data_IF_302304502824
#
_entry.id   IF_302304502824
#
_cell.length_a   1.000
_cell.length_b   1.000
_cell.length_c   1.000
_cell.angle_alpha   90.00
_cell.angle_beta   90.00
_cell.angle_gamma   90.00
#
_symmetry.space_group_name_H-M   'P 1'
#
loop_
_entity.id
_entity.type
_entity.pdbx_description
1 polymer ?
#
# COMPACT_ATOMS: atom_id res chain seq x y z
N UNK A 1 10.91 17.99 -9.72
CA UNK A 1 10.41 17.39 -10.46
C UNK A 1 10.80 16.73 -11.56
N UNK A 2 10.29 15.46 -11.79
CA UNK A 2 11.45 14.42 -12.81
C UNK A 2 9.78 13.66 -13.47
N UNK A 3 9.81 14.25 -15.12
CA UNK A 3 8.87 12.84 -16.02
C UNK A 3 7.11 12.58 -16.17
N UNK A 4 7.25 14.09 -16.61
CA UNK A 4 5.62 14.30 -16.73
C UNK A 4 4.79 13.38 -17.54
N UNK A 5 4.81 11.98 -17.98
CA UNK A 5 4.14 11.31 -18.86
C UNK A 5 4.24 9.71 -18.20
N UNK A 6 4.91 9.57 -17.53
CA UNK A 6 4.63 8.16 -16.20
C UNK A 6 3.82 8.72 -15.02
N UNK A 7 3.50 10.22 -14.75
CA UNK A 7 2.96 10.57 -13.76
C UNK A 7 1.79 10.88 -13.12
N UNK A 8 1.00 11.14 -14.17
CA UNK A 8 -0.53 11.99 -14.02
C UNK A 8 -1.21 10.69 -13.01
N UNK A 9 -1.53 9.36 -13.51
CA UNK A 9 -2.17 8.31 -13.34
C UNK A 9 -1.24 7.84 -12.04
N UNK A 10 0.00 7.50 -11.99
CA UNK A 10 -0.07 7.24 -10.82
C UNK A 10 0.01 8.78 -9.27
N UNK A 11 0.28 9.68 -9.90
CA UNK A 11 -0.17 10.60 -9.16
C UNK A 11 -1.52 10.76 -8.58
N UNK A 12 -2.81 10.32 -9.68
CA UNK A 12 -4.01 10.08 -8.92
C UNK A 12 -3.74 8.57 -8.12
N UNK A 13 -3.57 7.64 -8.51
CA UNK A 13 -3.50 6.82 -7.65
C UNK A 13 -3.16 6.99 -6.39
N UNK A 14 -2.03 7.14 -6.03
CA UNK A 14 -1.35 7.70 -4.99
C UNK A 14 -1.99 8.57 -4.11
N UNK A 15 -2.55 9.65 -4.62
CA UNK A 15 -3.69 10.90 -3.98
C UNK A 15 -5.08 10.00 -3.68
N UNK A 16 -5.37 9.27 -4.07
CA UNK A 16 -6.32 8.55 -3.91
C UNK A 16 -6.17 7.27 -2.24
N UNK A 17 -5.11 6.89 -2.93
CA UNK A 17 -4.17 5.97 -1.55
C UNK A 17 -4.43 7.06 -0.17
N UNK A 18 -3.57 7.94 -0.43
CA UNK A 18 -3.53 9.10 0.39
C UNK A 18 -5.04 9.18 1.36
N UNK A 19 -5.68 9.86 0.36
CA UNK A 19 -6.96 10.00 0.62
C UNK A 19 -7.59 9.11 1.86
N UNK A 20 -7.75 7.68 1.36
CA UNK A 20 -8.02 6.55 2.35
C UNK A 20 -7.46 6.52 3.07
N UNK A 21 -6.07 6.52 3.44
CA UNK A 21 -5.31 6.95 4.39
C UNK A 21 -5.79 7.99 5.58
N UNK A 22 -6.17 8.76 5.10
CA UNK A 22 -6.29 9.94 5.40
C UNK A 22 -7.76 9.95 6.61
N UNK A 23 -8.95 9.67 5.50
CA UNK A 23 -9.92 8.85 6.33
C UNK A 23 -10.15 8.16 7.08
N UNK A 24 -9.39 7.13 7.52
CA UNK A 24 -8.90 6.38 7.95
C UNK A 24 -7.70 6.92 9.23
N UNK A 25 -7.63 8.30 9.56
CA UNK A 25 -7.38 8.93 10.57
C UNK A 25 -5.97 8.48 10.77
N UNK A 26 -5.22 8.49 9.64
CA UNK A 26 -3.55 8.52 9.07
C UNK A 26 -3.03 9.74 8.57
N UNK A 27 -2.17 9.90 8.55
CA UNK A 27 -1.05 11.52 7.97
C UNK A 27 -1.77 11.43 6.19
N UNK A 28 -2.14 12.32 6.10
CA UNK A 28 -2.82 12.70 4.31
C UNK A 28 -1.57 12.74 3.50
N UNK A 29 0.04 12.75 4.29
CA UNK A 29 0.78 13.25 3.21
C UNK A 29 1.40 11.41 2.71
N UNK A 30 1.10 10.47 3.73
CA UNK A 30 1.26 8.94 3.75
C UNK A 30 0.49 8.29 2.81
N UNK A 31 0.86 7.36 2.44
CA UNK A 31 -0.02 6.29 1.73
C UNK A 31 -0.31 5.35 3.24
N UNK A 32 -1.81 4.15 2.39
CA UNK A 32 -1.60 3.59 3.31
C UNK A 32 -0.84 2.04 3.52
N UNK A 33 -0.19 1.89 2.31
CA UNK A 33 1.10 0.61 2.04
C UNK A 33 2.11 1.46 3.23
N UNK A 34 2.90 2.65 2.75
CA UNK A 34 3.76 3.16 4.07
C UNK A 34 2.98 2.71 4.89
N UNK A 35 1.90 3.53 5.61
CA UNK A 35 1.92 3.47 7.20
C UNK A 35 1.59 1.60 7.46
N UNK A 36 1.25 1.01 6.95
CA UNK A 36 0.90 -0.40 7.18
C UNK A 36 2.98 -1.11 7.70
N UNK A 37 3.60 -0.60 6.28
CA UNK A 37 4.39 -1.14 6.06
C UNK A 37 5.16 -0.66 7.75
N UNK A 38 5.24 0.61 8.17
CA UNK A 38 5.96 1.15 8.96
C UNK A 38 5.44 0.82 10.68
N UNK A 39 4.17 0.63 10.95
CA UNK A 39 3.16 -0.04 12.00
C UNK A 39 3.68 -1.70 11.98
N UNK A 40 3.62 -2.29 10.51
CA UNK A 40 4.49 -3.70 10.48
C UNK A 40 6.00 -3.93 11.01
N UNK A 41 6.70 -3.11 10.69
CA UNK A 41 8.06 -3.76 11.04
C UNK A 41 9.12 -2.53 11.31
N UNK A 42 8.46 -1.45 11.71
CA UNK A 42 9.53 -0.23 12.27
C UNK A 42 8.92 -0.04 13.50
N UNK A 43 7.63 0.83 13.74
CA UNK A 43 7.54 1.24 15.66
C UNK A 43 6.82 -0.25 15.95
N UNK A 44 7.23 -0.46 17.28
CA UNK A 44 6.41 -1.21 18.10
C UNK A 44 5.09 -1.05 18.24
N UNK A 45 4.10 -1.53 18.58
CA UNK A 45 2.42 -1.53 19.08
C UNK A 45 2.64 -2.66 19.56
N UNK A 46 0.73 -2.18 20.40
CA UNK A 46 0.34 -3.34 20.62
C UNK A 46 -0.79 -4.18 19.66
N UNK A 47 -0.92 -3.53 18.09
CA UNK A 47 -1.30 -3.78 17.46
C UNK A 47 -0.21 -4.15 15.84
N UNK A 48 0.31 -4.88 16.21
CA UNK A 48 1.31 -5.02 15.57
C UNK A 48 0.59 -6.29 14.44
N UNK A 49 0.01 -6.94 15.05
CA UNK A 49 -0.04 -8.41 14.31
C UNK A 49 -1.22 -8.10 13.23
N UNK A 50 -2.52 -6.87 13.28
CA UNK A 50 -3.24 -6.12 12.69
C UNK A 50 -2.47 -5.35 11.52
N UNK A 51 -1.46 -4.77 11.94
CA UNK A 51 -0.51 -4.26 10.76
C UNK A 51 0.13 -4.93 10.35
N UNK A 52 0.55 -6.03 10.63
CA UNK A 52 0.91 -7.30 9.46
C UNK A 52 0.18 -8.15 8.56
N UNK A 53 -1.39 -8.24 9.43
CA UNK A 53 -2.25 -8.63 8.59
C UNK A 53 -2.83 -7.79 7.22
N UNK A 54 -2.83 -6.70 7.42
CA UNK A 54 -2.89 -5.48 6.37
C UNK A 54 -2.16 -5.91 5.62
N UNK A 55 -0.95 -5.41 5.80
CA UNK A 55 0.48 -5.41 5.43
C UNK A 55 0.21 -6.74 4.31
N UNK A 56 0.25 -7.75 4.44
CA UNK A 56 0.01 -9.11 3.94
C UNK A 56 -0.86 -9.06 2.88
N UNK A 57 -1.82 -8.34 3.29
CA UNK A 57 -3.20 -8.42 1.85
C UNK A 57 -2.83 -7.81 1.04
N UNK A 58 -2.46 -6.22 1.64
CA UNK A 58 -1.83 -5.70 0.34
C UNK A 58 -0.45 -5.73 -0.47
N UNK A 59 0.39 -6.60 0.26
CA UNK A 59 1.48 -7.31 -0.32
C UNK A 59 1.18 -8.73 -1.14
N UNK A 60 0.38 -9.33 -0.89
CA UNK A 60 -0.37 -10.23 -2.00
C UNK A 60 -1.39 -9.86 -2.83
N UNK A 61 -1.83 -8.74 -2.79
CA UNK A 61 -2.84 -8.18 -3.66
C UNK A 61 -1.98 -7.67 -5.28
N UNK A 62 -0.87 -6.94 -4.93
CA UNK A 62 0.35 -6.32 -5.42
C UNK A 62 0.95 -6.87 -6.09
N UNK A 63 1.78 -8.09 -5.42
CA UNK A 63 2.90 -9.22 -5.48
C UNK A 63 2.80 -9.22 -7.02
N UNK A 64 1.97 -9.53 -8.30
CA UNK A 64 2.28 -9.62 -9.10
C UNK A 64 2.48 -8.68 -10.37
N UNK A 65 3.12 -7.10 -9.74
CA UNK A 65 3.38 -5.81 -10.77
C UNK A 65 4.25 -5.38 -9.71
N UNK A 66 4.61 -5.52 -8.62
CA UNK A 66 5.23 -4.69 -7.34
C UNK A 66 5.98 -5.18 -7.19
N UNK A 67 5.92 -6.96 -7.00
CA UNK A 67 6.86 -7.49 -5.95
C UNK A 67 6.53 -8.16 -4.80
N UNK A 68 7.83 -8.20 -4.28
CA UNK A 68 7.72 -8.70 -2.63
C UNK A 68 7.91 -7.29 -1.73
N UNK A 69 7.51 -7.37 -0.81
CA UNK A 69 7.58 -6.05 0.15
C UNK A 69 6.95 -4.81 0.20
N UNK A 70 5.75 -4.60 -1.40
CA UNK A 70 5.91 -3.49 -1.52
C UNK A 70 5.32 -2.70 -0.54
N UNK A 71 4.68 -2.59 0.72
CA UNK A 71 4.48 -1.68 2.07
C UNK A 71 5.70 -1.63 2.57
N UNK A 72 6.26 -1.90 2.40
CA UNK A 72 7.73 -1.36 3.18
C UNK A 72 8.55 -1.10 2.94
N UNK A 73 8.68 -1.33 1.50
CA UNK A 73 9.36 -0.37 -0.10
C UNK A 73 8.36 1.07 0.16
N UNK A 74 7.43 1.01 0.08
CA UNK A 74 6.52 2.81 0.12
C UNK A 74 7.02 3.29 1.53
N UNK A 75 6.99 2.84 2.34
CA UNK A 75 7.34 3.31 3.79
C UNK A 75 9.15 3.76 3.56
N UNK A 76 10.44 3.07 2.74
CA UNK A 76 11.14 3.61 2.82
C UNK A 76 11.19 4.49 1.66
N UNK A 77 10.43 4.54 0.84
CA UNK A 77 10.38 5.88 0.34
C UNK A 77 9.63 7.19 0.72
N UNK A 78 9.00 6.78 1.70
CA UNK A 78 7.91 7.60 2.52
C UNK A 78 8.67 8.43 4.05
N UNK A 79 10.13 8.04 4.04
CA UNK A 79 10.63 7.95 5.34
C UNK A 79 10.94 8.92 5.88
N UNK A 80 10.40 10.09 5.50
CA UNK A 80 10.21 11.70 6.03
C UNK A 80 8.65 11.71 6.61
N UNK A 81 7.85 11.50 6.13
CA UNK A 81 6.60 11.32 6.79
C UNK A 81 6.10 10.48 7.72
N UNK A 82 5.48 11.48 8.70
CA UNK A 82 4.91 10.64 10.07
C UNK A 82 3.91 9.51 9.68
N UNK A 83 3.67 8.69 10.56
CA UNK A 83 2.83 7.60 10.66
C UNK A 83 1.75 7.66 11.69
N UNK A 84 0.79 7.73 11.58
CA UNK A 84 -0.35 7.58 12.75
C UNK A 84 -1.18 6.33 13.11
N UNK A 85 -1.51 5.79 14.19
CA UNK A 85 -1.76 4.55 14.24
C UNK A 85 -3.05 4.69 14.25
N UNK A 86 -3.77 5.74 14.16
CA UNK A 86 -5.14 6.10 14.60
C UNK A 86 -6.29 5.70 15.61
N UNK A 87 -6.90 6.17 15.94
CA UNK A 87 -7.75 5.06 17.25
C UNK A 87 -8.21 3.66 16.69
N UNK A 88 -8.97 3.08 17.71
CA UNK A 88 -9.53 1.89 17.18
C UNK A 88 -10.54 1.57 16.44
N UNK A 89 -11.22 2.87 15.68
CA UNK A 89 -12.84 2.94 15.07
C UNK A 89 -11.83 3.10 13.88
N UNK A 90 -10.89 4.25 14.02
CA UNK A 90 -10.18 4.83 12.90
C UNK A 90 -9.61 3.20 11.62
N UNK A 91 -8.72 2.74 12.76
CA UNK A 91 -8.19 0.97 12.61
C UNK A 91 -9.26 -0.09 11.62
N UNK A 92 -10.49 0.32 12.33
CA UNK A 92 -11.33 -0.57 11.54
C UNK A 92 -11.87 -0.11 10.23
N UNK A 93 -12.09 0.85 10.58
CA UNK A 93 -12.38 2.01 8.67
C UNK A 93 -11.30 1.37 7.92
N UNK A 94 -10.36 1.27 8.39
CA UNK A 94 -8.89 1.61 7.60
C UNK A 94 -8.57 -0.61 7.18
N UNK A 95 -9.28 -1.45 8.08
CA UNK A 95 -9.61 -2.66 7.76
C UNK A 95 -10.24 -2.98 6.39
N UNK A 96 -11.06 -2.02 6.65
CA UNK A 96 -12.41 -2.15 5.73
C UNK A 96 -12.37 -1.79 4.66
N UNK A 97 -11.59 -0.74 4.24
CA UNK A 97 -10.78 0.01 3.22
C UNK A 97 -10.13 -0.76 2.07
N UNK A 98 -9.01 -1.72 3.19
CA UNK A 98 -8.45 -2.45 2.63
C UNK A 98 -8.87 -3.60 2.26
N UNK A 99 -9.43 -4.56 3.05
CA UNK A 99 -10.21 -5.49 2.58
C UNK A 99 -11.34 -5.16 0.88
N UNK A 100 -12.12 -4.12 1.06
CA UNK A 100 -12.96 -3.67 -0.29
C UNK A 100 -12.32 -3.43 -1.29
N UNK A 101 -11.25 -2.49 -0.63
CA UNK A 101 -10.42 -2.35 -2.16
C UNK A 101 -9.24 -3.32 -2.62
N UNK A 102 -8.66 -4.02 -1.62
CA UNK A 102 -7.59 -5.26 -2.46
C UNK A 102 -8.21 -6.46 -2.93
N UNK A 103 -9.15 -6.94 -2.29
CA UNK A 103 -10.29 -8.24 -2.94
C UNK A 103 -10.67 -8.12 -4.70
N UNK A 104 -10.88 -7.23 -5.19
CA UNK A 104 -11.33 -6.85 -5.68
C UNK A 104 -10.48 -6.25 -6.96
N UNK A 105 -9.62 -5.64 -6.45
CA UNK A 105 -8.43 -5.14 -7.26
C UNK A 105 -7.42 -6.27 -7.28
N UNK A 106 -6.98 -7.19 -6.40
CA UNK A 106 -6.33 -8.45 -6.63
C UNK A 106 -6.72 -9.42 -7.89
N UNK A 107 -7.99 -9.49 -7.99
CA UNK A 107 -8.72 -10.30 -9.06
C UNK A 107 -8.08 -9.51 -10.45
N UNK A 108 -8.03 -8.35 -10.47
CA UNK A 108 -8.24 -7.79 -11.67
C UNK A 108 -6.47 -7.42 -12.11
N UNK A 109 -5.60 -7.24 -11.08
CA UNK A 109 -4.20 -7.61 -11.54
C UNK A 109 -3.84 -8.58 -11.54
N UNK A 110 -4.34 -9.28 -11.35
CA UNK A 110 -4.35 -11.22 -11.91
C UNK A 110 -4.24 -11.39 -12.98
N UNK A 111 -5.57 -10.91 -13.66
CA UNK A 111 -6.36 -10.58 -15.01
C UNK A 111 -5.50 -10.31 -15.80
N UNK A 112 -4.89 -8.79 -15.29
CA UNK A 112 -4.19 -7.73 -16.34
C UNK A 112 -2.67 -8.47 -16.54
N UNK A 113 -1.79 -9.15 -15.64
CA UNK A 113 -0.88 -10.15 -15.95
C UNK A 113 -0.94 -11.15 -16.39
N UNK A 114 -2.18 -11.70 -16.12
CA UNK A 114 -2.91 -12.90 -17.43
C UNK A 114 -2.50 -12.52 -18.65
N UNK A 115 -3.37 -11.57 -18.81
CA UNK A 115 -3.32 -10.89 -20.58
C UNK A 115 -2.47 -9.83 -21.21
N UNK A 116 -1.58 -9.58 -19.96
CA UNK A 116 -0.23 -8.56 -20.14
C UNK A 116 0.63 -9.80 -19.69
N UNK A 117 1.30 -10.67 -20.13
CA UNK A 117 3.08 -11.19 -19.00
C UNK A 117 3.66 -10.17 -19.01
N UNK A 118 4.46 -9.01 -19.86
CA UNK A 118 5.13 -8.16 -19.89
C UNK A 118 5.29 -7.02 -18.76
N UNK A 119 4.15 -7.15 -17.96
CA UNK A 119 3.68 -6.57 -16.61
C UNK A 119 3.87 -7.20 -15.63
N UNK A 120 4.34 -8.39 -15.21
CA UNK A 120 4.34 -9.26 -14.20
C UNK A 120 5.67 -8.79 -13.89
N UNK A 121 5.74 -8.36 -12.30
CA UNK A 121 7.03 -8.15 -11.33
C UNK A 121 7.56 -9.31 -11.54
N UNK A 122 9.52 -8.82 -12.46
CA UNK A 122 10.87 -9.55 -12.62
C UNK A 122 11.64 -9.25 -11.97
N UNK A 123 12.12 -10.21 -11.23
CA UNK A 123 13.51 -10.44 -10.26
C UNK A 123 14.55 -9.64 -10.61
N UNK A 124 15.35 -8.58 -10.76
CA UNK A 124 16.15 -8.28 -11.52
C UNK A 124 17.29 -8.90 -11.20
N UNK A 125 17.58 -9.99 -12.30
CA UNK A 125 19.07 -10.77 -12.19
C UNK A 125 20.27 -10.38 -11.86
N UNK A 126 20.83 -9.59 -10.73
CA UNK A 126 21.90 -9.78 -10.82
C UNK A 126 22.84 -10.09 -11.34
#
# INVERSE_FOLDING_TARGET
MRGANKSWLRNVIVAVDQLGNAIAGGNPDATISARCGYFSRVTETRFRRYWRFLERVINYTLMPVDGPDHCYQSYLWDRAEKHEEGSDYMRAILGIIVILICVPMGLLIRLYVMVFPGARWKKERK
#
